data_IF_420339494828
#
_entry.id   IF_420339494828
#
_cell.length_a   1.000
_cell.length_b   1.000
_cell.length_c   1.000
_cell.angle_alpha   90.00
_cell.angle_beta   90.00
_cell.angle_gamma   90.00
#
_symmetry.space_group_name_H-M   'P 1'
#
loop_
_entity.id
_entity.type
_entity.pdbx_description
1 polymer ?
#
# COMPACT_ATOMS: atom_id res chain seq x y z
N UNK A 1 -4.54 24.99 -12.18
CA UNK A 1 -3.41 24.36 -10.67
C UNK A 1 -4.33 24.06 -10.05
N UNK A 2 -3.74 23.17 -9.88
CA UNK A 2 -4.80 21.62 -8.96
C UNK A 2 -4.36 22.34 -7.60
N UNK A 3 -5.20 23.02 -6.82
CA UNK A 3 -5.26 23.25 -5.32
C UNK A 3 -5.29 21.38 -4.37
N UNK A 4 -3.89 21.55 -3.48
CA UNK A 4 -3.96 20.04 -2.98
C UNK A 4 -4.59 20.29 -1.40
N UNK A 5 -5.84 20.94 -1.02
CA UNK A 5 -6.01 21.46 0.15
C UNK A 5 -6.33 20.49 0.83
N UNK A 6 -5.66 21.02 2.26
CA UNK A 6 -5.31 19.97 3.67
C UNK A 6 -6.57 20.28 4.44
N UNK A 7 -7.45 18.72 4.51
CA UNK A 7 -8.25 18.51 5.11
C UNK A 7 -7.73 18.13 6.73
N UNK A 8 -7.85 18.59 8.43
CA UNK A 8 -7.98 18.02 9.30
C UNK A 8 -9.16 17.42 10.03
N UNK A 9 -8.77 16.33 10.69
CA UNK A 9 -9.98 16.05 11.86
C UNK A 9 -9.59 15.56 12.98
N UNK A 10 -10.28 15.37 14.34
CA UNK A 10 -10.15 14.73 15.21
C UNK A 10 -10.94 13.11 14.81
N UNK A 11 -10.10 12.30 15.38
CA UNK A 11 -10.62 10.58 15.42
C UNK A 11 -10.04 9.96 16.63
N UNK A 12 -11.19 8.94 17.04
CA UNK A 12 -10.81 8.39 18.27
C UNK A 12 -9.33 7.54 18.07
N UNK A 13 -8.53 7.67 19.30
CA UNK A 13 -7.06 6.70 19.37
C UNK A 13 -7.02 5.48 18.80
N UNK A 14 -8.19 4.88 18.81
CA UNK A 14 -7.78 3.30 18.30
C UNK A 14 -8.40 3.73 16.48
N UNK A 15 -8.35 4.69 16.21
CA UNK A 15 -8.22 4.68 14.63
C UNK A 15 -7.04 5.26 14.51
N UNK A 16 -6.40 6.05 14.93
CA UNK A 16 -5.32 6.88 14.69
C UNK A 16 -4.11 5.44 14.93
N UNK A 17 -4.04 4.54 15.87
CA UNK A 17 -3.21 4.11 16.09
C UNK A 17 -3.58 2.60 14.89
N UNK A 18 -4.50 2.04 14.71
CA UNK A 18 -4.78 1.07 13.16
C UNK A 18 -4.05 1.93 11.96
N UNK A 19 -4.79 2.97 11.57
CA UNK A 19 -3.86 3.97 10.57
C UNK A 19 -2.08 3.60 10.75
N UNK A 20 -1.96 4.21 12.07
CA UNK A 20 -0.50 3.61 12.07
C UNK A 20 0.52 2.67 11.54
N UNK A 21 -0.84 1.28 12.17
CA UNK A 21 -0.27 -0.23 11.94
C UNK A 21 -0.33 -0.08 10.70
N UNK A 22 -1.21 -0.08 10.04
CA UNK A 22 -1.67 -0.30 8.17
C UNK A 22 -0.27 0.30 7.37
N UNK A 23 0.33 1.73 8.16
CA UNK A 23 1.28 2.66 7.47
C UNK A 23 2.42 1.79 7.68
N UNK A 24 2.60 1.30 8.91
CA UNK A 24 4.16 0.72 9.36
C UNK A 24 4.23 -0.94 8.25
N UNK A 25 3.15 -1.33 8.54
CA UNK A 25 3.08 -2.91 7.54
C UNK A 25 3.23 -3.00 6.01
N UNK A 26 2.75 -1.77 5.86
CA UNK A 26 2.72 -1.27 4.48
C UNK A 26 3.89 -1.01 3.75
N UNK A 27 4.99 -0.23 4.54
CA UNK A 27 5.59 1.09 4.53
C UNK A 27 5.76 1.96 4.09
N UNK A 28 4.01 2.37 4.17
CA UNK A 28 3.47 3.56 3.11
C UNK A 28 3.30 4.68 4.29
N UNK A 29 3.09 6.04 3.94
CA UNK A 29 2.56 7.05 5.14
C UNK A 29 0.83 7.23 5.26
N UNK A 30 0.86 6.97 6.55
CA UNK A 30 -0.09 7.65 7.11
C UNK A 30 -1.24 8.10 6.30
N UNK A 31 -1.18 9.49 5.93
CA UNK A 31 -1.35 10.36 4.79
C UNK A 31 -2.08 9.68 3.36
N UNK A 32 -1.29 8.51 3.17
CA UNK A 32 -1.26 7.77 1.98
C UNK A 32 -2.88 6.61 2.13
N UNK A 33 -2.75 6.34 3.11
CA UNK A 33 -3.43 5.38 3.94
C UNK A 33 -5.04 5.60 4.07
N UNK A 34 -5.01 6.90 4.81
CA UNK A 34 -5.84 7.90 4.99
C UNK A 34 -6.73 8.12 3.73
N UNK A 35 -5.73 8.64 2.53
CA UNK A 35 -6.44 9.40 0.86
C UNK A 35 -7.18 7.92 0.63
N UNK A 36 -6.09 6.93 0.31
CA UNK A 36 -6.78 5.59 -0.17
C UNK A 36 -8.05 5.06 0.44
N UNK A 37 -8.29 5.30 1.89
CA UNK A 37 -9.50 4.98 2.71
C UNK A 37 -10.53 6.00 2.07
N UNK A 38 -10.76 7.29 1.87
CA UNK A 38 -11.53 7.75 1.55
C UNK A 38 -11.49 8.10 0.02
N UNK A 39 -11.12 7.57 -0.86
CA UNK A 39 -11.13 7.58 -2.10
C UNK A 39 -11.93 5.76 -2.21
N UNK A 40 -11.17 4.77 -1.66
CA UNK A 40 -12.42 3.68 -1.39
C UNK A 40 -14.11 4.18 -0.99
N UNK A 41 -13.58 5.00 0.08
CA UNK A 41 -15.24 5.14 0.57
C UNK A 41 -16.41 5.68 -0.76
N UNK A 42 -14.89 6.50 -1.20
CA UNK A 42 -15.89 7.31 -2.31
C UNK A 42 -16.10 6.61 -3.65
N UNK A 43 -15.56 5.68 -3.94
CA UNK A 43 -15.59 5.31 -4.85
C UNK A 43 -14.74 5.54 -6.23
N UNK A 44 -13.63 6.94 -5.69
CA UNK A 44 -12.72 6.69 -6.41
C UNK A 44 -11.53 6.00 -6.44
N UNK A 45 -11.54 4.67 -6.01
CA UNK A 45 -10.36 3.95 -6.33
C UNK A 45 -9.96 3.78 -7.53
N UNK A 46 -8.83 4.14 -8.38
CA UNK A 46 -8.77 4.20 -9.87
C UNK A 46 -8.59 2.79 -9.56
N UNK A 47 -9.11 1.82 -10.41
CA UNK A 47 -9.26 0.36 -11.20
C UNK A 47 -7.24 0.70 -11.20
N UNK A 48 -6.75 1.39 -12.47
CA UNK A 48 -5.82 1.09 -12.88
C UNK A 48 -4.19 1.52 -11.79
N UNK A 49 -4.40 2.15 -10.85
CA UNK A 49 -3.45 2.47 -9.37
C UNK A 49 -3.58 0.73 -9.08
N UNK A 50 -4.38 0.05 -8.78
CA UNK A 50 -4.60 -1.11 -8.34
C UNK A 50 -3.71 -2.19 -8.91
N UNK A 51 -4.04 -2.16 -10.42
CA UNK A 51 -3.27 -3.00 -11.89
C UNK A 51 -2.22 -3.19 -11.51
N UNK A 52 -1.85 -1.36 -11.37
CA UNK A 52 -0.01 -1.19 -11.41
C UNK A 52 0.56 -1.59 -10.13
N UNK A 53 -0.35 -1.45 -8.92
CA UNK A 53 0.46 -2.52 -7.72
C UNK A 53 0.69 -3.72 -7.54
N UNK A 54 -0.70 -4.10 -8.26
CA UNK A 54 -0.68 -6.07 -8.61
C UNK A 54 0.55 -6.54 -9.41
N UNK A 55 0.69 -5.96 -10.52
CA UNK A 55 1.79 -6.13 -11.84
C UNK A 55 3.28 -5.35 -10.73
N UNK A 56 3.86 -4.75 -9.89
CA UNK A 56 4.70 -5.03 -9.02
C UNK A 56 4.46 -5.75 -8.24
N UNK A 57 4.14 -6.13 -7.71
CA UNK A 57 3.91 -7.45 -6.69
C UNK A 57 4.56 -8.86 -6.97
N UNK A 58 3.67 -8.50 -8.52
CA UNK A 58 3.79 -10.22 -9.25
C UNK A 58 5.33 -9.96 -9.09
N UNK A 59 5.56 -9.11 -9.86
CA UNK A 59 7.47 -8.76 -10.33
C UNK A 59 8.15 -9.18 -9.11
N UNK A 60 7.95 -8.48 -8.01
CA UNK A 60 8.89 -8.90 -6.87
C UNK A 60 8.70 -10.40 -6.42
N UNK A 61 7.45 -11.03 -6.45
CA UNK A 61 6.78 -12.32 -6.07
C UNK A 61 8.11 -13.44 -7.22
N UNK A 62 8.07 -12.46 -8.62
CA UNK A 62 8.91 -13.47 -9.44
C UNK A 62 10.09 -13.38 -9.11
N UNK A 63 10.35 -12.69 -8.90
CA UNK A 63 12.01 -11.95 -8.49
C UNK A 63 12.63 -13.17 -6.92
N UNK A 64 12.01 -12.74 -6.06
CA UNK A 64 12.27 -13.90 -4.77
C UNK A 64 11.96 -15.45 -5.07
N UNK A 65 10.93 -16.07 -5.84
CA UNK A 65 10.56 -17.45 -6.63
C UNK A 65 12.29 -17.79 -7.25
N UNK A 66 12.76 -16.87 -8.02
CA UNK A 66 13.89 -17.20 -8.95
C UNK A 66 14.75 -16.99 -8.29
N UNK A 67 15.20 -16.21 -6.75
CA UNK A 67 16.06 -16.26 -6.17
C UNK A 67 16.42 -17.52 -5.00
N UNK A 68 15.29 -17.82 -4.64
CA UNK A 68 14.57 -19.23 -3.95
C UNK A 68 15.38 -20.49 -4.62
N UNK A 69 14.48 -20.54 -6.03
CA UNK A 69 14.97 -21.70 -7.10
C UNK A 69 16.55 -21.95 -7.28
N UNK A 70 16.84 -20.55 -7.31
CA UNK A 70 18.61 -20.44 -7.59
C UNK A 70 19.63 -21.13 -6.29
N UNK A 71 19.07 -20.83 -5.25
CA UNK A 71 19.43 -21.45 -4.05
C UNK A 71 18.97 -23.14 -3.51
N UNK A 72 17.81 -23.37 -4.10
CA UNK A 72 17.52 -24.27 -4.39
C UNK A 72 17.93 -25.49 -4.80
N UNK A 73 19.08 -25.20 -6.08
CA UNK A 73 19.60 -25.71 -6.57
C UNK A 73 21.11 -26.05 -6.21
N UNK A 74 21.64 -24.74 -5.51
CA UNK A 74 23.20 -24.55 -4.83
C UNK A 74 23.23 -25.48 -3.94
N UNK A 75 22.19 -26.04 -3.12
CA UNK A 75 22.54 -26.95 -2.31
C UNK A 75 22.04 -28.31 -2.59
N UNK A 76 21.62 -28.88 -3.46
CA UNK A 76 21.49 -29.87 -4.10
C UNK A 76 23.09 -30.51 -5.12
#
# INVERSE_FOLDING_TARGET
MADSPMVGCRVPLEWQLKVRGIANASGRKEAEVVREAIAKYLGEANPDTIKSTLEQHEQRLAEVERKLGALGQLIR
#
